data_IF_577505774136
#
_entry.id   IF_577505774136
#
_cell.length_a   1.000
_cell.length_b   1.000
_cell.length_c   1.000
_cell.angle_alpha   90.00
_cell.angle_beta   90.00
_cell.angle_gamma   90.00
#
_symmetry.space_group_name_H-M   'P 1'
#
loop_
_entity.id
_entity.type
_entity.pdbx_description
1 polymer ?
#
# COMPACT_ATOMS: atom_id res chain seq x y z
N UNK A 1 6.76 12.61 5.40
CA UNK A 1 7.34 11.88 4.43
C UNK A 1 7.35 10.40 4.68
N UNK A 2 6.67 9.37 3.85
CA UNK A 2 6.54 8.32 4.00
C UNK A 2 6.32 7.65 2.73
N UNK A 3 7.06 6.26 2.62
CA UNK A 3 7.31 5.36 1.36
C UNK A 3 6.00 4.39 1.23
N UNK A 4 5.60 4.37 -0.30
CA UNK A 4 4.66 3.55 -0.27
C UNK A 4 5.52 3.05 -1.54
N UNK A 5 5.37 1.66 -1.63
CA UNK A 5 4.78 0.31 -2.81
C UNK A 5 3.70 0.24 -3.30
N UNK A 6 4.04 0.42 -4.81
CA UNK A 6 2.63 -0.17 -5.75
C UNK A 6 3.15 -0.77 -6.53
N UNK A 7 1.64 -2.14 -6.63
CA UNK A 7 2.05 -3.12 -8.10
C UNK A 7 1.24 -2.56 -9.12
N UNK A 8 1.11 -3.26 -9.66
CA UNK A 8 -0.12 -2.80 -10.72
C UNK A 8 -0.48 -4.16 -11.67
N UNK A 9 -1.25 -4.10 -12.14
CA UNK A 9 -1.59 -5.32 -12.97
C UNK A 9 -0.93 -6.50 -14.35
N UNK A 10 -0.01 -5.11 -14.90
CA UNK A 10 0.87 -5.19 -15.83
C UNK A 10 2.27 -5.34 -15.00
N UNK A 11 2.52 -6.05 -13.99
CA UNK A 11 3.70 -6.37 -13.19
C UNK A 11 4.79 -4.87 -13.20
N UNK A 12 4.23 -3.70 -13.40
CA UNK A 12 4.49 -2.78 -13.54
C UNK A 12 4.55 -2.39 -12.24
N UNK A 13 5.63 -1.96 -11.16
CA UNK A 13 5.36 -1.92 -9.69
C UNK A 13 6.51 -0.47 -9.80
N UNK A 14 5.96 0.23 -8.64
CA UNK A 14 6.91 1.67 -8.31
C UNK A 14 7.32 1.68 -6.79
N UNK A 15 7.79 2.59 -6.49
CA UNK A 15 7.98 3.30 -4.89
C UNK A 15 7.89 4.87 -5.51
N UNK A 16 6.95 4.96 -4.67
CA UNK A 16 6.67 6.51 -4.10
C UNK A 16 6.89 7.24 -2.97
N UNK A 17 7.76 8.32 -2.93
CA UNK A 17 7.66 9.05 -1.79
C UNK A 17 6.52 9.90 -1.93
N UNK A 18 5.83 10.08 -0.66
CA UNK A 18 4.64 11.05 -0.69
C UNK A 18 4.34 11.91 1.10
N UNK A 19 4.02 13.03 1.38
CA UNK A 19 3.63 13.35 2.50
C UNK A 19 2.05 12.95 3.25
N UNK A 20 1.75 11.43 2.36
CA UNK A 20 0.15 10.80 2.55
C UNK A 20 0.39 10.55 3.90
N UNK A 21 -0.34 10.89 4.61
CA UNK A 21 -0.28 9.83 6.58
C UNK A 21 -0.53 8.35 6.15
N UNK A 22 -2.15 8.14 5.61
CA UNK A 22 -2.71 7.18 5.81
C UNK A 22 -2.95 5.98 4.53
N UNK A 23 -2.36 4.99 4.26
CA UNK A 23 -2.41 4.06 3.03
C UNK A 23 -3.87 3.90 2.72
N UNK A 24 -4.88 3.99 3.07
CA UNK A 24 -6.31 4.38 2.32
C UNK A 24 -5.97 5.91 1.18
N UNK A 25 -5.57 7.02 2.16
CA UNK A 25 -5.05 8.28 0.56
C UNK A 25 -4.34 7.94 0.00
N UNK A 26 -3.24 6.84 0.44
CA UNK A 26 -2.05 6.68 0.03
C UNK A 26 -2.65 5.49 -1.71
N UNK A 27 -3.34 4.77 -1.11
CA UNK A 27 -3.99 3.91 -2.11
C UNK A 27 -5.29 4.76 -3.08
N UNK A 28 -6.16 5.53 -2.70
CA UNK A 28 -7.05 6.30 -3.57
C UNK A 28 -5.80 7.03 -4.52
N UNK A 29 -4.93 7.74 -4.30
CA UNK A 29 -4.35 8.58 -4.67
C UNK A 29 -3.40 8.02 -5.67
N UNK A 30 -2.75 6.91 -5.58
CA UNK A 30 -1.87 5.55 -6.66
C UNK A 30 -2.79 5.41 -7.39
N UNK A 31 -4.59 4.76 -7.37
CA UNK A 31 -5.21 4.30 -8.09
C UNK A 31 -5.79 5.75 -8.80
N UNK A 32 -5.64 6.66 -8.75
CA UNK A 32 -6.41 8.03 -9.49
C UNK A 32 -5.03 7.94 -10.37
N UNK A 33 -3.76 8.08 -10.01
CA UNK A 33 -2.75 8.45 -11.14
C UNK A 33 -2.29 7.01 -11.38
N UNK A 34 -2.16 6.22 -11.25
CA UNK A 34 -1.73 4.76 -11.82
C UNK A 34 -2.72 3.87 -12.33
N UNK A 35 -3.13 4.29 -13.50
CA UNK A 35 -4.10 2.93 -13.73
C UNK A 35 -3.81 1.58 -13.50
N UNK A 36 -4.36 0.51 -12.63
CA UNK A 36 -4.36 -1.09 -13.11
C UNK A 36 -3.30 -1.45 -11.33
N UNK A 37 -3.55 -0.17 -10.37
CA UNK A 37 -2.86 -0.88 -9.12
C UNK A 37 -3.72 -1.84 -8.40
N UNK A 38 -2.94 -2.79 -8.09
CA UNK A 38 -3.50 -3.90 -7.65
C UNK A 38 -3.21 -4.13 -6.11
N UNK A 39 -2.04 -3.78 -5.84
CA UNK A 39 -1.49 -3.90 -4.21
C UNK A 39 -0.79 -2.23 -3.96
N UNK A 40 -0.46 -1.84 -2.72
CA UNK A 40 0.02 -0.85 -2.34
C UNK A 40 0.42 -0.84 -0.91
N UNK A 41 1.57 -1.20 -0.60
CA UNK A 41 2.14 -1.09 0.64
C UNK A 41 2.98 -0.33 1.73
N UNK A 42 2.94 -0.41 2.58
CA UNK A 42 3.14 1.23 3.15
C UNK A 42 4.07 0.18 4.66
N UNK A 43 5.52 0.30 4.56
CA UNK A 43 5.67 -0.19 5.75
C UNK A 43 5.35 -1.90 5.66
N UNK A 44 4.60 -2.23 6.67
CA UNK A 44 4.44 -3.31 7.71
C UNK A 44 2.64 -3.60 7.01
N UNK A 45 1.99 -2.43 6.87
CA UNK A 45 0.97 -2.48 6.04
C UNK A 45 0.74 -2.75 4.47
N UNK A 46 0.05 -3.35 4.12
CA UNK A 46 -1.16 -3.55 2.56
C UNK A 46 -1.85 -3.33 2.30
N UNK A 47 -2.17 -3.20 1.29
CA UNK A 47 -4.05 -3.09 0.63
C UNK A 47 -3.52 -3.75 -0.74
N UNK A 48 -4.37 -4.67 -0.71
CA UNK A 48 -4.64 -5.50 -2.24
C UNK A 48 -6.22 -5.16 -2.66
N UNK A 49 -6.24 -5.23 -4.02
CA UNK A 49 -7.82 -5.01 -4.46
C UNK A 49 -8.40 -6.39 -4.33
N UNK A 50 -7.88 -7.52 -3.90
CA UNK A 50 -8.46 -8.87 -3.45
C UNK A 50 -8.82 -9.02 -2.29
N UNK A 51 -7.99 -8.72 -1.56
CA UNK A 51 -8.32 -8.97 0.53
C UNK A 51 -8.49 -7.39 0.98
N UNK A 52 -8.26 -6.29 0.59
CA UNK A 52 -8.64 -5.12 0.90
C UNK A 52 -7.01 -4.61 1.81
N UNK A 53 -7.59 -3.88 3.28
CA UNK A 53 -6.55 -2.85 4.08
C UNK A 53 -6.52 -4.64 4.85
N UNK A 54 -5.06 -4.51 4.59
CA UNK A 54 -4.32 -5.50 6.32
C UNK A 54 -3.25 -4.44 6.82
N UNK A 55 -3.64 -4.73 7.95
CA UNK A 55 -2.28 -4.27 9.07
C UNK A 55 -1.85 -5.37 9.42
N UNK A 56 -0.57 -4.73 9.71
CA UNK A 56 0.33 -6.13 10.16
C UNK A 56 -0.44 -6.20 11.57
N UNK A 57 -0.69 -7.17 12.09
CA UNK A 57 -0.54 -7.30 13.65
C UNK A 57 0.12 -7.68 14.07
N UNK A 58 0.45 -7.11 14.90
CA UNK A 58 1.63 -7.40 15.79
C UNK A 58 1.25 -8.21 16.30
N UNK A 59 1.67 -9.99 16.50
CA UNK A 59 1.68 -10.98 17.16
C UNK A 59 2.76 -10.27 18.24
N UNK A 60 2.33 -9.71 19.25
CA UNK A 60 2.65 -9.27 20.87
C UNK A 60 3.17 -10.99 21.00
N UNK A 61 4.59 -11.66 20.59
CA UNK A 61 4.57 -12.75 21.45
C UNK A 61 5.09 -12.96 23.02
N UNK A 62 3.74 -12.49 23.47
CA UNK A 62 4.08 -12.67 25.01
C UNK A 62 4.31 -14.20 25.22
N UNK A 63 5.29 -14.57 25.48
CA UNK A 63 5.60 -16.17 26.15
C UNK A 63 7.73 -16.49 26.50
#
# INVERSE_FOLDING_TARGET
>A
MKSFIFSTDNERGGVMLCDIETLEDAVEYLNKRFPGVVKVEMGKDYWTTDEGFHKAQLIAGDG
#
